data_IF_981486663685
#
_entry.id   IF_981486663685
#
_cell.length_a   1.000
_cell.length_b   1.000
_cell.length_c   1.000
_cell.angle_alpha   90.00
_cell.angle_beta   90.00
_cell.angle_gamma   90.00
#
_symmetry.space_group_name_H-M   'P 1'
#
loop_
_entity.id
_entity.type
_entity.pdbx_description
1 polymer ?
#
# COMPACT_ATOMS: atom_id res chain seq x y z
N UNK A 1 -9.35 -21.66 -18.43
CA UNK A 1 -8.83 -22.40 -17.48
C UNK A 1 -8.84 -23.41 -17.01
N UNK A 2 -7.69 -24.08 -17.19
CA UNK A 2 -7.72 -26.06 -16.63
C UNK A 2 -8.02 -25.55 -15.15
N UNK A 3 -9.13 -25.96 -14.58
CA UNK A 3 -9.44 -25.54 -12.91
C UNK A 3 -8.81 -26.78 -12.17
N UNK A 4 -7.11 -26.42 -11.88
CA UNK A 4 -6.31 -27.42 -11.30
C UNK A 4 -6.18 -26.85 -9.74
N UNK A 5 -5.91 -27.68 -8.77
CA UNK A 5 -5.66 -27.50 -7.29
C UNK A 5 -4.43 -26.84 -6.76
N UNK A 6 -4.56 -25.92 -6.17
CA UNK A 6 -3.22 -25.27 -6.05
C UNK A 6 -2.80 -25.50 -4.54
N UNK A 7 -1.82 -25.64 -3.87
CA UNK A 7 -1.48 -25.14 -2.63
C UNK A 7 -0.41 -24.95 -2.38
N UNK A 8 -0.12 -24.15 -1.23
CA UNK A 8 0.90 -23.67 -0.48
C UNK A 8 0.45 -23.57 1.13
N UNK A 9 1.62 -22.96 1.95
CA UNK A 9 1.93 -22.68 3.28
C UNK A 9 1.71 -21.36 3.40
N UNK A 10 0.62 -20.80 4.11
CA UNK A 10 -0.19 -20.10 4.22
C UNK A 10 0.48 -18.92 5.64
N UNK A 11 0.93 -19.74 6.32
CA UNK A 11 1.71 -18.74 7.66
C UNK A 11 3.00 -18.38 7.28
N UNK A 12 3.88 -17.58 8.29
CA UNK A 12 5.31 -17.25 7.73
C UNK A 12 5.80 -18.39 8.20
N UNK A 13 7.12 -18.82 7.25
CA UNK A 13 8.66 -19.59 7.54
C UNK A 13 9.09 -19.32 8.80
N UNK A 14 8.91 -20.31 9.84
CA UNK A 14 9.64 -20.01 11.16
C UNK A 14 9.37 -20.82 12.28
N UNK A 15 9.57 -20.99 13.18
CA UNK A 15 9.26 -22.12 14.72
C UNK A 15 7.90 -21.03 14.65
N UNK A 16 6.77 -22.00 14.97
CA UNK A 16 5.66 -21.61 15.93
C UNK A 16 4.92 -22.69 16.00
N UNK A 17 3.88 -21.90 17.10
CA UNK A 17 2.78 -22.96 17.13
C UNK A 17 1.85 -23.94 16.37
N UNK A 18 1.55 -22.92 15.15
CA UNK A 18 0.86 -23.55 13.79
C UNK A 18 1.21 -23.10 12.75
N UNK A 19 1.55 -24.20 11.84
CA UNK A 19 1.64 -23.75 10.67
C UNK A 19 0.20 -24.10 9.62
N UNK A 20 0.34 -23.44 8.78
CA UNK A 20 -0.81 -23.96 7.74
C UNK A 20 -0.59 -23.94 6.35
N UNK A 21 -1.08 -25.22 5.90
CA UNK A 21 -1.18 -25.63 4.36
C UNK A 21 -2.04 -25.35 3.63
N UNK A 22 -2.65 -24.57 3.02
CA UNK A 22 -3.99 -23.91 2.03
C UNK A 22 -3.88 -25.11 1.02
N UNK A 23 -4.84 -25.57 0.56
CA UNK A 23 -5.40 -26.15 -0.77
C UNK A 23 -6.92 -25.07 -1.44
N UNK A 24 -6.84 -24.99 -2.60
CA UNK A 24 -7.56 -24.36 -3.56
C UNK A 24 -7.96 -25.19 -4.88
N UNK A 25 -9.22 -25.23 -4.96
CA UNK A 25 -9.58 -25.64 -6.82
C UNK A 25 -10.61 -26.88 -6.34
N UNK A 26 -10.77 -27.17 -7.57
CA UNK A 26 -12.17 -28.72 -7.39
C UNK A 26 -11.81 -29.94 -6.73
N UNK A 27 -10.50 -30.41 -6.59
CA UNK A 27 -10.03 -31.14 -5.88
C UNK A 27 -9.48 -31.19 -4.44
N UNK A 28 -9.42 -29.94 -3.94
CA UNK A 28 -8.74 -29.80 -2.87
C UNK A 28 -9.44 -30.57 -1.52
N UNK A 29 -10.72 -30.60 -1.62
CA UNK A 29 -11.34 -31.89 -0.47
C UNK A 29 -10.95 -33.19 -0.59
N UNK A 30 -10.87 -33.42 -1.62
CA UNK A 30 -10.39 -35.48 -2.53
C UNK A 30 -9.00 -35.45 -2.09
N UNK A 31 -8.20 -34.49 -2.27
CA UNK A 31 -6.79 -34.53 -2.19
C UNK A 31 -6.44 -34.66 -0.42
N UNK A 32 -7.08 -33.79 0.31
CA UNK A 32 -7.16 -33.25 1.63
C UNK A 32 -7.37 -34.87 2.24
N UNK A 33 -8.73 -35.71 1.86
CA UNK A 33 -9.54 -36.80 2.63
C UNK A 33 -8.71 -38.26 2.36
N UNK A 34 -7.63 -37.90 1.18
CA UNK A 34 -6.98 -39.12 1.15
C UNK A 34 -5.95 -39.37 1.94
N UNK A 35 -4.90 -37.89 2.61
CA UNK A 35 -4.15 -37.68 3.59
C UNK A 35 -4.50 -37.52 4.81
N UNK A 36 -6.09 -37.59 4.88
CA UNK A 36 -6.76 -37.21 6.69
C UNK A 36 -6.96 -38.80 7.06
N UNK A 37 -7.09 -38.61 8.15
CA UNK A 37 -7.45 -40.16 9.18
C UNK A 37 -8.07 -38.94 10.31
N UNK A 38 -9.39 -39.34 10.50
CA UNK A 38 -10.01 -38.54 11.62
C UNK A 38 -11.64 -39.12 11.80
N UNK A 39 -12.02 -38.76 12.47
CA UNK A 39 -13.50 -39.24 12.75
C UNK A 39 -14.44 -39.34 11.88
N UNK A 40 -14.25 -38.70 10.86
CA UNK A 40 -15.39 -38.36 9.23
C UNK A 40 -14.45 -38.23 8.20
N UNK A 41 -14.72 -38.71 7.09
CA UNK A 41 -14.74 -38.14 5.64
C UNK A 41 -14.56 -37.15 5.65
N UNK A 42 -13.48 -36.08 5.13
CA UNK A 42 -13.64 -34.73 4.76
C UNK A 42 -14.79 -34.29 3.82
N UNK A 43 -15.07 -35.44 2.98
CA UNK A 43 -16.17 -35.63 1.86
C UNK A 43 -17.37 -35.36 2.58
N UNK A 44 -17.99 -35.91 3.37
CA UNK A 44 -19.15 -36.01 4.41
C UNK A 44 -19.22 -34.94 5.27
N UNK A 45 -18.37 -33.85 5.96
CA UNK A 45 -18.38 -33.12 6.85
C UNK A 45 -18.70 -32.05 6.14
N UNK A 46 -20.11 -30.88 6.76
CA UNK A 46 -20.21 -29.62 6.27
C UNK A 46 -18.79 -28.58 6.26
N UNK A 47 -19.61 -27.55 5.12
CA UNK A 47 -18.40 -26.45 5.17
C UNK A 47 -18.80 -25.28 6.43
N UNK A 48 -17.41 -24.63 6.63
CA UNK A 48 -16.87 -24.07 7.89
C UNK A 48 -17.18 -24.81 8.69
N UNK A 49 -16.42 -25.99 8.90
CA UNK A 49 -16.16 -26.83 10.33
C UNK A 49 -14.77 -27.20 9.87
N UNK A 50 -14.24 -27.43 11.33
CA UNK A 50 -12.98 -27.68 12.12
C UNK A 50 -12.88 -29.55 12.13
N UNK A 51 -12.01 -29.92 11.95
CA UNK A 51 -11.96 -31.38 12.38
C UNK A 51 -10.36 -32.19 12.55
N UNK A 52 -10.46 -32.48 13.54
CA UNK A 52 -9.83 -33.38 14.28
C UNK A 52 -8.89 -34.47 13.64
N UNK A 53 -7.85 -34.93 13.57
CA UNK A 53 -7.31 -36.27 12.89
C UNK A 53 -5.87 -36.02 12.50
N UNK A 54 -5.29 -36.55 12.20
CA UNK A 54 -3.62 -37.04 11.62
C UNK A 54 -3.67 -37.04 9.92
N UNK A 55 -2.74 -36.10 9.26
CA UNK A 55 -2.16 -36.57 8.17
C UNK A 55 -1.38 -37.88 8.27
N UNK A 56 -1.94 -38.36 7.25
CA UNK A 56 -1.32 -40.26 6.99
C UNK A 56 0.06 -40.02 5.89
N UNK A 57 0.85 -40.85 5.50
CA UNK A 57 1.65 -40.93 4.35
C UNK A 57 0.62 -41.86 3.48
N UNK A 58 -0.32 -42.15 2.57
CA UNK A 58 -0.90 -43.44 2.27
C UNK A 58 0.08 -44.78 1.52
N UNK A 59 1.26 -44.26 1.52
CA UNK A 59 1.93 -45.42 0.87
C UNK A 59 2.68 -45.87 2.24
N UNK A 60 3.45 -45.02 3.04
CA UNK A 60 4.06 -46.03 4.50
C UNK A 60 2.94 -46.11 5.37
N UNK A 61 1.56 -45.84 5.10
CA UNK A 61 1.01 -45.91 6.54
C UNK A 61 1.34 -45.41 7.69
N UNK A 62 2.73 -44.41 7.75
CA UNK A 62 2.84 -43.95 8.90
C UNK A 62 2.25 -42.68 9.33
N UNK A 63 1.59 -42.03 10.47
CA UNK A 63 1.32 -40.59 10.90
C UNK A 63 2.21 -39.67 10.88
N UNK A 64 2.29 -38.30 9.99
CA UNK A 64 3.24 -37.37 9.67
C UNK A 64 2.89 -36.63 10.93
N UNK A 65 1.53 -36.39 10.72
CA UNK A 65 1.20 -35.13 12.06
C UNK A 65 0.03 -35.26 12.27
N UNK A 66 -0.46 -35.04 13.43
CA UNK A 66 -1.72 -34.00 14.25
C UNK A 66 -2.02 -32.90 13.83
N UNK A 67 -3.63 -33.24 13.27
CA UNK A 67 -3.73 -31.90 12.82
C UNK A 67 -5.60 -31.43 13.21
N UNK A 68 -5.61 -30.17 12.89
CA UNK A 68 -6.96 -29.50 12.85
C UNK A 68 -7.35 -29.29 11.29
N UNK A 69 -8.34 -29.76 10.45
CA UNK A 69 -8.27 -29.45 9.08
C UNK A 69 -9.99 -28.65 8.80
N UNK A 70 -9.58 -27.34 8.47
CA UNK A 70 -10.85 -26.34 8.25
C UNK A 70 -10.92 -26.98 6.85
N UNK A 71 -12.74 -27.05 6.30
CA UNK A 71 -13.10 -27.53 5.28
C UNK A 71 -14.20 -26.55 4.76
N UNK A 72 -13.71 -25.68 3.79
CA UNK A 72 -14.57 -24.21 3.30
C UNK A 72 -15.08 -24.77 1.69
N UNK A 73 -16.56 -24.88 1.76
CA UNK A 73 -16.95 -25.42 0.03
C UNK A 73 -17.31 -23.63 -0.71
N UNK A 74 -17.66 -23.86 -1.91
CA UNK A 74 -17.51 -23.08 -3.05
C UNK A 74 -19.55 -22.90 -2.69
N UNK A 75 -19.57 -21.59 -3.21
CA UNK A 75 -18.99 -20.33 -3.03
C UNK A 75 -18.70 -19.46 -2.27
N UNK A 76 -18.87 -19.83 -0.43
CA UNK A 76 -18.58 -18.78 0.09
C UNK A 76 -17.45 -19.23 0.85
N UNK A 77 -16.02 -18.82 0.29
CA UNK A 77 -14.80 -19.16 0.36
C UNK A 77 -13.67 -17.84 -0.17
N UNK A 78 -12.67 -18.15 0.49
CA UNK A 78 -11.81 -16.86 -0.10
C UNK A 78 -11.70 -16.61 -2.30
N UNK A 79 -11.27 -18.02 -2.40
CA UNK A 79 -11.47 -18.32 -3.77
C UNK A 79 -12.67 -18.53 -4.79
N UNK A 80 -13.56 -18.44 -4.08
CA UNK A 80 -15.31 -19.05 -4.57
C UNK A 80 -14.73 -20.57 -4.88
N UNK A 81 -13.83 -21.16 -4.37
CA UNK A 81 -13.61 -22.63 -4.72
C UNK A 81 -13.76 -23.37 -3.52
N UNK A 82 -13.64 -24.57 -3.82
CA UNK A 82 -13.33 -25.63 -2.46
C UNK A 82 -12.21 -25.60 -1.64
N UNK A 83 -12.17 -24.91 -0.39
CA UNK A 83 -10.37 -24.43 0.24
C UNK A 83 -10.31 -25.58 1.70
N UNK A 84 -9.65 -26.54 1.64
CA UNK A 84 -8.42 -26.67 2.92
C UNK A 84 -7.71 -25.81 3.38
N UNK A 85 -7.72 -26.30 4.94
CA UNK A 85 -7.00 -25.45 5.75
C UNK A 85 -6.48 -26.96 6.28
N UNK A 86 -5.15 -27.29 6.58
CA UNK A 86 -4.76 -28.38 7.22
C UNK A 86 -3.87 -27.70 8.10
N UNK A 87 -3.73 -27.21 9.61
CA UNK A 87 -3.04 -26.20 10.36
C UNK A 87 -2.27 -27.72 11.38
N UNK A 88 -1.27 -27.54 11.12
CA UNK A 88 0.20 -28.05 11.64
C UNK A 88 0.38 -27.83 12.54
N UNK A 89 1.30 -28.28 13.79
CA UNK A 89 2.58 -27.70 14.60
C UNK A 89 3.41 -27.28 13.93
N UNK A 90 3.70 -25.51 14.01
CA UNK A 90 4.58 -24.53 13.15
C UNK A 90 6.10 -25.18 12.97
N UNK A 91 6.39 -26.59 13.02
CA UNK A 91 7.87 -26.79 12.66
C UNK A 91 7.91 -26.90 10.98
N UNK A 92 9.11 -26.42 10.62
CA UNK A 92 9.51 -25.87 9.18
C UNK A 92 9.49 -27.69 8.28
N UNK A 93 9.65 -28.58 9.07
CA UNK A 93 10.02 -30.23 8.51
C UNK A 93 8.59 -30.47 8.43
N UNK A 94 7.97 -30.50 9.50
CA UNK A 94 7.04 -31.23 9.30
C UNK A 94 5.60 -30.49 8.33
N UNK A 95 5.54 -28.44 8.35
CA UNK A 95 4.83 -28.24 7.39
C UNK A 95 4.97 -28.78 5.81
N UNK A 96 6.66 -28.54 5.50
CA UNK A 96 6.52 -29.06 3.71
C UNK A 96 6.49 -30.58 3.69
N UNK A 97 6.92 -31.42 5.19
CA UNK A 97 5.99 -32.93 4.66
C UNK A 97 4.67 -33.22 4.29
N UNK A 98 3.77 -31.91 5.07
CA UNK A 98 2.32 -32.10 4.32
C UNK A 98 2.03 -31.31 3.08
N UNK A 99 2.90 -30.40 2.70
CA UNK A 99 2.88 -29.54 1.65
C UNK A 99 3.80 -30.64 0.26
N UNK A 100 4.43 -31.62 0.37
CA UNK A 100 5.12 -32.49 0.03
C UNK A 100 3.53 -33.47 -0.53
N UNK A 101 3.33 -33.99 0.04
CA UNK A 101 1.93 -35.33 0.34
C UNK A 101 0.54 -33.98 -0.64
N UNK A 102 0.09 -33.01 -0.19
CA UNK A 102 -0.34 -32.42 -0.94
C UNK A 102 0.13 -32.50 -2.82
N UNK A 103 1.45 -32.44 -2.96
CA UNK A 103 1.67 -32.07 -4.36
C UNK A 103 1.65 -33.74 -4.67
N UNK A 104 2.09 -34.34 -4.37
CA UNK A 104 2.09 -35.91 -4.37
C UNK A 104 1.11 -36.72 -5.10
N UNK A 105 -0.50 -36.27 -4.12
CA UNK A 105 -1.24 -36.35 -4.62
C UNK A 105 -2.48 -35.27 -5.09
N UNK A 106 -1.88 -34.66 -5.99
CA UNK A 106 -2.12 -33.79 -7.22
C UNK A 106 -2.46 -32.84 -7.15
N UNK A 107 -2.11 -31.91 -6.38
CA UNK A 107 -2.12 -30.58 -6.23
C UNK A 107 -0.93 -29.61 -6.46
N UNK A 108 -0.97 -29.03 -7.09
CA UNK A 108 0.42 -28.29 -7.92
C UNK A 108 0.81 -26.72 -6.71
N UNK A 109 1.75 -26.41 -6.65
CA UNK A 109 2.40 -25.77 -5.92
C UNK A 109 1.97 -24.06 -6.41
N UNK A 110 0.92 -23.67 -5.42
CA UNK A 110 0.60 -21.82 -6.10
C UNK A 110 2.06 -20.82 -6.36
N UNK A 111 1.07 -20.16 -7.36
CA UNK A 111 2.49 -18.92 -7.80
C UNK A 111 2.19 -18.08 -6.30
N UNK A 112 2.97 -16.81 -6.20
CA UNK A 112 2.77 -15.87 -5.38
C UNK A 112 1.72 -15.06 -5.91
N UNK A 113 0.81 -14.64 -4.86
CA UNK A 113 -0.97 -13.97 -5.04
C UNK A 113 -1.65 -14.75 -5.63
N UNK A 114 -1.70 -16.04 -6.45
CA UNK A 114 -2.23 -17.13 -6.88
C UNK A 114 -3.82 -17.06 -5.93
N UNK A 115 -3.69 -17.62 -4.78
CA UNK A 115 -5.21 -17.40 -4.14
C UNK A 115 -5.82 -15.95 -4.05
N UNK A 116 -5.64 -15.04 -4.17
CA UNK A 116 -6.12 -13.74 -4.71
C UNK A 116 -6.57 -13.25 -5.94
N UNK A 117 -5.56 -13.70 -6.69
CA UNK A 117 -5.90 -13.91 -8.47
C UNK A 117 -6.90 -14.38 -8.40
N UNK A 118 -7.01 -16.22 -8.06
CA UNK A 118 -8.56 -16.82 -8.25
C UNK A 118 -9.36 -15.78 -7.79
N UNK A 119 -9.34 -15.56 -6.08
CA UNK A 119 -10.62 -14.74 -6.00
C UNK A 119 -11.11 -13.25 -6.52
N UNK A 120 -10.21 -12.32 -7.33
CA UNK A 120 -10.47 -11.41 -8.54
C UNK A 120 -11.13 -12.61 -9.92
N UNK A 121 -10.62 -13.31 -10.25
CA UNK A 121 -10.88 -13.95 -11.53
C UNK A 121 -12.22 -14.76 -11.11
N UNK A 122 -12.65 -15.07 -10.27
CA UNK A 122 -14.08 -16.21 -9.74
C UNK A 122 -14.68 -14.64 -9.12
N UNK A 123 -14.52 -13.32 -9.24
CA UNK A 123 -15.49 -12.17 -9.08
C UNK A 123 -15.84 -11.85 -7.73
N UNK A 124 -15.15 -12.51 -6.55
CA UNK A 124 -15.03 -12.36 -5.08
C UNK A 124 -15.08 -10.71 -5.02
N UNK A 125 -13.98 -10.16 -5.45
CA UNK A 125 -13.02 -8.65 -5.33
C UNK A 125 -12.77 -7.91 -6.49
N UNK A 126 -12.62 -7.18 -6.65
CA UNK A 126 -12.25 -6.49 -7.73
C UNK A 126 -10.19 -6.40 -7.92
N UNK A 127 -9.65 -5.87 -8.72
CA UNK A 127 -8.65 -5.51 -8.38
C UNK A 127 -7.83 -4.34 -7.76
N UNK A 128 -9.10 -3.25 -7.47
CA UNK A 128 -8.60 -2.41 -6.14
C UNK A 128 -8.60 -3.41 -4.60
N UNK A 129 -9.66 -3.62 -4.91
CA UNK A 129 -9.74 -4.58 -3.34
C UNK A 129 -8.35 -5.68 -3.25
N UNK A 130 -8.01 -6.21 -4.28
CA UNK A 130 -7.05 -6.95 -4.11
C UNK A 130 -5.80 -5.98 -3.99
N UNK A 131 -4.86 -5.66 -4.51
CA UNK A 131 -4.08 -5.23 -4.21
C UNK A 131 -4.04 -4.27 -2.89
N UNK A 132 -5.28 -3.84 -2.40
CA UNK A 132 -5.50 -3.20 -0.60
C UNK A 132 -5.40 -4.46 -0.02
N UNK A 133 -5.46 -5.83 -0.13
CA UNK A 133 -4.97 -7.14 0.59
C UNK A 133 -3.47 -6.80 1.12
N UNK A 134 -3.02 -6.88 0.04
CA UNK A 134 -1.40 -6.63 0.47
C UNK A 134 -1.44 -4.87 0.80
N UNK A 135 -2.02 -4.07 1.02
CA UNK A 135 -1.41 -2.92 1.61
C UNK A 135 -2.44 -3.06 3.36
N UNK A 136 -2.92 -3.94 3.41
CA UNK A 136 -3.49 -4.03 4.87
C UNK A 136 -2.56 -4.80 5.47
N UNK A 137 -2.30 -6.29 5.07
CA UNK A 137 -0.58 -6.86 5.43
C UNK A 137 0.58 -6.03 5.71
N UNK A 138 0.84 -5.02 4.44
CA UNK A 138 2.35 -4.18 4.47
C UNK A 138 1.74 -3.14 5.37
N UNK A 139 0.62 -2.95 6.22
CA UNK A 139 0.46 -1.86 6.51
C UNK A 139 1.55 -1.50 8.19
N UNK A 140 2.02 0.06 8.12
CA UNK A 140 2.83 0.35 9.67
C UNK A 140 2.30 0.92 10.53
N UNK A 141 0.55 1.28 10.30
CA UNK A 141 0.04 1.88 11.15
C UNK A 141 -1.29 1.99 11.43
N UNK A 142 -2.03 2.29 12.29
CA UNK A 142 -3.58 2.07 12.42
C UNK A 142 -4.24 2.90 11.72
N UNK A 143 -3.98 3.81 10.97
CA UNK A 143 -4.56 4.72 10.45
C UNK A 143 -4.47 4.02 8.82
N UNK A 144 -3.16 3.58 8.21
CA UNK A 144 -3.04 3.03 7.13
C UNK A 144 -3.98 1.56 7.10
N UNK A 145 -3.86 0.58 7.79
CA UNK A 145 -4.40 -0.25 8.40
C UNK A 145 -6.25 0.10 7.61
N UNK A 146 -6.54 1.32 8.33
CA UNK A 146 -7.99 1.43 8.36
C UNK A 146 -8.29 2.17 7.03
N UNK A 147 -7.49 2.78 6.17
CA UNK A 147 -7.67 2.81 5.22
C UNK A 147 -7.53 1.66 3.76
N UNK A 148 -6.74 0.59 3.81
CA UNK A 148 -6.57 -0.12 3.18
C UNK A 148 -7.98 -1.43 3.49
N UNK A 149 -8.47 -1.51 4.57
CA UNK A 149 -10.01 -2.06 4.93
C UNK A 149 -10.90 -1.44 4.44
N UNK A 150 -10.57 -0.17 4.15
CA UNK A 150 -11.90 0.52 3.71
C UNK A 150 -11.99 0.13 2.21
N UNK A 151 -10.54 0.12 1.43
CA UNK A 151 -10.27 -0.29 -0.36
C UNK A 151 -11.19 -1.44 0.26
N UNK A 152 -10.39 -2.52 0.79
CA UNK A 152 -11.16 -3.75 1.04
C UNK A 152 -12.10 -4.58 0.90
N UNK A 153 -12.95 -3.55 1.14
CA UNK A 153 -14.79 -3.00 1.79
C UNK A 153 -15.37 -2.57 0.44
N UNK A 154 -14.42 -2.15 -0.26
CA UNK A 154 -14.73 -1.58 -1.92
C UNK A 154 -15.45 -0.20 -2.04
N UNK A 155 -15.10 0.84 -0.93
CA UNK A 155 -15.40 1.86 -1.33
C UNK A 155 -14.92 2.37 -2.36
N UNK A 156 -13.43 2.24 -2.94
CA UNK A 156 -12.94 3.21 -3.86
C UNK A 156 -13.71 2.23 -4.67
N UNK A 157 -13.92 1.15 -4.91
CA UNK A 157 -14.97 0.53 -6.13
C UNK A 157 -15.99 0.97 -6.19
N UNK A 158 -17.19 1.20 -5.64
CA UNK A 158 -18.43 1.59 -5.49
C UNK A 158 -18.34 3.09 -6.27
N UNK A 159 -17.27 4.11 -5.59
CA UNK A 159 -17.20 5.45 -6.22
C UNK A 159 -16.76 5.06 -7.67
N UNK A 160 -16.40 4.43 -8.13
CA UNK A 160 -15.57 4.10 -9.93
C UNK A 160 -16.48 3.67 -10.29
N UNK A 161 -17.05 2.53 -9.89
CA UNK A 161 -18.80 2.15 -10.34
C UNK A 161 -19.91 3.07 -10.71
N UNK A 162 -19.42 4.06 -9.85
CA UNK A 162 -20.92 5.06 -9.70
C UNK A 162 -20.44 6.34 -10.88
N UNK A 163 -19.21 6.55 -10.88
CA UNK A 163 -18.79 7.57 -12.23
C UNK A 163 -18.90 6.92 -13.36
N UNK A 164 -18.69 5.52 -13.16
CA UNK A 164 -18.77 5.07 -14.65
C UNK A 164 -20.46 4.71 -15.40
N UNK A 165 -20.79 4.57 -14.33
CA UNK A 165 -22.43 4.35 -14.41
C UNK A 165 -23.06 6.12 -15.26
N UNK A 166 -22.80 6.96 -14.50
CA UNK A 166 -22.89 8.32 -15.01
C UNK A 166 -22.21 8.60 -16.70
N UNK A 167 -21.26 8.16 -16.85
CA UNK A 167 -20.37 7.54 -18.17
C UNK A 167 -21.67 7.22 -19.15
N UNK A 168 -21.67 5.85 -18.67
CA UNK A 168 -22.77 5.53 -19.86
C UNK A 168 -24.15 5.76 -19.99
N UNK A 169 -24.64 6.62 -18.90
CA UNK A 169 -25.46 7.36 -19.19
C UNK A 169 -26.10 8.54 -20.11
N UNK A 170 -24.55 9.30 -19.67
CA UNK A 170 -24.07 10.36 -21.23
C UNK A 170 -24.14 9.18 -22.24
N UNK A 171 -23.37 8.40 -22.53
CA UNK A 171 -23.00 8.06 -24.16
C UNK A 171 -24.41 7.16 -24.69
N UNK A 172 -25.07 7.07 -23.58
CA UNK A 172 -26.66 6.58 -23.85
C UNK A 172 -27.69 7.39 -24.81
N UNK A 173 -27.65 8.88 -23.78
CA UNK A 173 -27.87 10.02 -24.88
C UNK A 173 -27.37 10.50 -25.51
N UNK A 174 -25.91 10.68 -26.02
CA UNK A 174 -25.63 10.96 -27.21
C UNK A 174 -25.45 9.86 -28.16
N UNK A 175 -25.88 9.10 -27.93
CA UNK A 175 -26.24 7.98 -28.90
C UNK A 175 -27.83 7.89 -29.69
N UNK A 176 -28.33 8.80 -28.60
CA UNK A 176 -30.17 8.97 -29.12
C UNK A 176 -29.47 9.62 -30.12
N UNK A 177 -28.66 10.90 -29.55
CA UNK A 177 -28.70 12.28 -30.51
C UNK A 177 -28.05 12.05 -31.79
N UNK A 178 -26.99 10.87 -32.05
CA UNK A 178 -26.46 10.25 -33.00
C UNK A 178 -27.61 9.79 -34.15
N UNK A 179 -28.24 9.39 -33.61
CA UNK A 179 -29.31 8.03 -34.19
C UNK A 179 -30.23 9.02 -34.69
N UNK A 180 -31.11 9.77 -34.14
CA UNK A 180 -31.83 10.94 -34.88
C UNK A 180 -31.85 12.80 -34.76
N UNK A 181 -30.53 12.68 -35.68
CA UNK A 181 -30.47 13.95 -35.61
C UNK A 181 -31.13 15.01 -36.49
N UNK A 182 -32.38 14.82 -36.70
CA UNK A 182 -33.38 15.86 -37.01
C UNK A 182 -34.06 16.51 -35.95
N UNK A 183 -33.82 16.45 -34.76
CA UNK A 183 -34.29 17.31 -33.52
C UNK A 183 -34.02 17.88 -33.20
N UNK A 184 -33.22 19.27 -33.41
CA UNK A 184 -32.61 20.19 -33.05
C UNK A 184 -32.58 20.55 -31.36
N UNK A 185 -33.71 20.28 -30.51
CA UNK A 185 -33.82 20.91 -29.58
C UNK A 185 -33.24 19.46 -28.72
N UNK A 186 -33.23 18.36 -29.05
CA UNK A 186 -32.74 17.08 -28.46
C UNK A 186 -31.12 17.35 -28.18
N UNK A 187 -30.69 18.08 -29.18
CA UNK A 187 -28.94 18.25 -29.49
C UNK A 187 -28.61 18.79 -28.54
N UNK A 188 -29.32 20.34 -28.28
CA UNK A 188 -28.96 21.59 -26.91
C UNK A 188 -29.54 20.59 -25.71
N UNK A 189 -30.35 19.96 -25.09
CA UNK A 189 -30.63 19.52 -23.73
C UNK A 189 -29.78 18.12 -24.06
N UNK A 190 -28.59 17.44 -24.72
CA UNK A 190 -27.81 16.35 -24.52
C UNK A 190 -26.31 17.07 -24.21
N UNK A 191 -26.18 18.23 -24.90
CA UNK A 191 -24.92 18.82 -24.44
C UNK A 191 -24.76 19.42 -23.30
N UNK A 192 -26.22 20.05 -22.97
CA UNK A 192 -26.08 20.52 -21.45
C UNK A 192 -26.32 19.77 -20.26
N UNK A 193 -26.52 18.11 -20.62
CA UNK A 193 -27.00 17.25 -19.97
C UNK A 193 -25.47 16.77 -19.83
N UNK A 194 -24.77 16.24 -20.98
CA UNK A 194 -23.31 16.23 -21.03
C UNK A 194 -22.37 16.67 -19.99
N UNK A 195 -22.30 18.80 -20.33
CA UNK A 195 -21.34 18.93 -19.68
C UNK A 195 -21.96 19.24 -18.11
N UNK A 196 -23.34 19.24 -17.48
CA UNK A 196 -23.18 19.10 -16.41
C UNK A 196 -22.48 17.87 -15.82
N UNK A 197 -23.17 16.61 -15.83
CA UNK A 197 -22.84 15.44 -15.66
C UNK A 197 -21.21 15.33 -15.70
N UNK A 198 -20.56 16.08 -17.05
CA UNK A 198 -19.17 15.49 -17.03
C UNK A 198 -18.36 16.35 -16.03
N UNK A 199 -18.98 17.63 -15.67
CA UNK A 199 -18.01 18.59 -14.33
C UNK A 199 -18.43 18.04 -13.18
N UNK A 200 -19.40 17.30 -12.81
CA UNK A 200 -19.77 16.64 -11.57
C UNK A 200 -18.55 15.53 -11.61
N UNK A 201 -18.72 14.16 -12.75
CA UNK A 201 -17.53 13.82 -12.82
C UNK A 201 -16.06 13.56 -12.57
N UNK A 202 -15.85 15.05 -13.13
CA UNK A 202 -14.45 15.81 -12.75
C UNK A 202 -14.21 16.07 -11.46
N UNK A 203 -15.26 16.88 -10.80
CA UNK A 203 -15.30 16.73 -9.43
C UNK A 203 -14.46 16.26 -8.51
N UNK A 204 -15.52 14.70 -8.98
CA UNK A 204 -15.03 13.38 -8.12
C UNK A 204 -13.82 12.81 -8.18
N UNK A 205 -13.40 12.85 -9.56
CA UNK A 205 -12.24 12.87 -9.81
C UNK A 205 -11.14 13.74 -8.82
N UNK A 206 -11.29 14.80 -9.27
CA UNK A 206 -10.16 16.12 -8.49
C UNK A 206 -10.63 15.63 -7.23
N UNK A 207 -11.37 15.22 -6.10
CA UNK A 207 -11.97 15.62 -4.60
C UNK A 207 -10.76 13.95 -4.41
N UNK A 208 -10.96 12.64 -5.31
CA UNK A 208 -9.80 12.18 -4.89
C UNK A 208 -8.78 11.30 -5.29
N UNK A 209 -7.98 12.43 -6.39
CA UNK A 209 -6.78 12.74 -6.47
C UNK A 209 -6.55 13.62 -4.79
N UNK A 210 -6.94 14.32 -4.66
CA UNK A 210 -6.58 15.62 -3.58
C UNK A 210 -6.19 14.76 -2.27
N UNK A 211 -6.45 13.48 -2.09
CA UNK A 211 -6.26 12.77 -1.05
C UNK A 211 -5.06 11.90 -1.74
N UNK A 212 -4.83 12.33 -2.61
CA UNK A 212 -3.50 11.07 -3.36
C UNK A 212 -2.05 11.11 -2.59
N UNK A 213 -1.82 12.20 -2.14
CA UNK A 213 -0.87 12.62 -1.72
C UNK A 213 -0.73 11.83 -0.38
N UNK A 214 -1.16 12.37 0.50
CA UNK A 214 -1.78 11.85 1.88
C UNK A 214 -1.99 10.39 1.92
N UNK A 215 -2.11 9.35 1.03
CA UNK A 215 -2.51 8.32 0.78
C UNK A 215 -1.63 7.54 0.45
N UNK A 216 -0.81 8.24 -0.03
CA UNK A 216 0.57 7.74 -0.79
C UNK A 216 1.67 7.56 0.53
N UNK A 217 1.53 8.71 1.16
CA UNK A 217 2.57 8.67 2.40
C UNK A 217 1.61 7.54 3.42
N UNK A 218 0.53 7.74 3.71
CA UNK A 218 -0.13 6.49 4.37
C UNK A 218 0.28 4.70 4.06
N UNK A 219 0.92 4.96 2.70
CA UNK A 219 0.66 3.74 2.43
C UNK A 219 2.61 3.38 2.33
N UNK A 220 3.42 3.94 1.88
CA UNK A 220 4.78 4.15 1.38
C UNK A 220 5.45 4.36 2.74
N UNK A 221 5.18 5.50 3.49
CA UNK A 221 5.54 5.91 4.84
C UNK A 221 6.16 7.66 4.09
N UNK A 222 6.45 8.71 4.71
CA UNK A 222 7.57 9.50 4.30
C UNK A 222 9.23 9.30 4.54
N UNK A 223 9.63 9.13 3.64
CA UNK A 223 10.93 8.94 3.14
C UNK A 223 11.19 10.01 3.91
N UNK A 224 12.44 9.57 4.90
CA UNK A 224 12.94 10.67 5.94
C UNK A 224 14.01 10.53 6.22
N UNK A 225 15.05 11.99 6.24
CA UNK A 225 16.87 11.45 6.33
C UNK A 225 17.25 12.76 7.10
N UNK A 226 17.49 12.38 8.25
CA UNK A 226 18.32 13.18 9.40
C UNK A 226 19.99 13.59 8.64
N UNK A 227 19.56 14.94 8.73
CA UNK A 227 20.94 15.89 8.31
C UNK A 227 22.10 16.59 9.07
N UNK A 228 23.02 16.71 9.08
CA UNK A 228 23.34 17.92 10.14
C UNK A 228 24.86 17.05 10.78
N UNK A 229 26.25 17.91 10.90
CA UNK A 229 27.41 17.96 11.23
C UNK A 229 27.73 16.58 12.23
N UNK A 230 29.12 16.37 12.13
CA UNK A 230 29.14 14.97 13.33
C UNK A 230 28.93 15.05 14.81
N UNK A 231 28.16 14.55 15.56
CA UNK A 231 28.58 14.79 16.83
C UNK A 231 26.86 15.47 17.28
N UNK A 232 26.17 16.28 16.67
CA UNK A 232 25.34 17.21 16.60
C UNK A 232 24.11 16.54 17.09
N UNK A 233 24.06 14.76 17.37
CA UNK A 233 22.82 14.18 18.33
C UNK A 233 22.02 13.35 17.24
N UNK A 234 22.01 13.32 15.59
CA UNK A 234 21.40 12.43 14.86
C UNK A 234 21.14 11.56 15.70
N UNK A 235 21.96 10.29 15.65
CA UNK A 235 21.92 8.47 16.31
C UNK A 235 20.96 9.32 17.56
N UNK A 236 21.39 10.34 18.13
CA UNK A 236 20.39 10.11 19.36
C UNK A 236 18.77 10.74 19.41
N UNK A 237 18.42 11.41 18.31
CA UNK A 237 17.37 11.83 17.79
C UNK A 237 16.56 10.30 17.10
N UNK A 238 17.36 9.85 16.07
CA UNK A 238 17.32 8.88 15.37
C UNK A 238 16.32 7.41 16.71
N UNK A 239 17.26 7.46 18.01
CA UNK A 239 17.04 6.47 18.76
C UNK A 239 15.96 6.74 19.27
N UNK A 240 15.23 8.02 19.97
CA UNK A 240 14.22 8.55 20.37
C UNK A 240 13.26 8.30 19.63
N UNK A 241 12.68 8.57 18.19
CA UNK A 241 11.96 8.69 17.44
C UNK A 241 11.75 6.93 17.56
N UNK A 242 12.94 5.92 17.60
CA UNK A 242 12.14 4.68 17.60
C UNK A 242 11.79 4.18 18.87
N UNK A 243 12.19 4.70 19.98
CA UNK A 243 12.29 4.29 21.62
C UNK A 243 10.54 4.91 21.85
N UNK A 244 10.16 5.91 21.62
CA UNK A 244 9.01 6.15 22.13
C UNK A 244 7.84 5.84 21.08
N UNK A 245 8.10 5.67 19.76
CA UNK A 245 6.92 5.27 18.57
C UNK A 245 6.65 3.69 18.20
N UNK A 246 7.10 2.64 19.19
CA UNK A 246 7.38 1.67 18.82
C UNK A 246 7.88 1.33 17.21
N UNK A 247 9.46 1.20 16.82
CA UNK A 247 9.42 0.64 15.60
C UNK A 247 8.85 -0.36 15.30
N UNK A 248 8.23 -0.20 14.32
CA UNK A 248 7.93 -1.63 13.48
C UNK A 248 9.14 -2.64 12.66
N UNK A 249 10.08 -3.00 13.39
CA UNK A 249 11.12 -4.01 13.04
C UNK A 249 10.33 -4.73 12.03
N UNK A 250 10.20 -5.02 10.99
CA UNK A 250 9.73 -6.14 10.11
C UNK A 250 10.84 -6.52 9.65
N UNK A 251 11.52 -7.91 10.08
CA UNK A 251 12.42 -8.90 9.52
C UNK A 251 11.20 -9.53 8.48
N UNK A 252 11.55 -8.98 7.42
CA UNK A 252 11.08 -9.76 6.19
C UNK A 252 12.03 -11.38 5.61
N UNK A 253 11.54 -11.93 6.31
CA UNK A 253 11.79 -13.10 5.95
C UNK A 253 12.25 -13.58 4.03
N UNK A 254 13.67 -13.59 3.98
CA UNK A 254 13.88 -13.70 2.62
C UNK A 254 14.49 -12.30 1.80
N UNK A 255 14.29 -11.56 2.37
CA UNK A 255 15.21 -10.15 1.41
C UNK A 255 16.93 -9.88 2.28
N UNK A 256 17.56 -10.96 1.82
CA UNK A 256 19.16 -11.12 2.26
C UNK A 256 20.65 -9.89 2.20
N UNK A 257 19.87 -8.87 1.34
CA UNK A 257 20.67 -8.05 0.45
C UNK A 257 20.13 -6.36 0.58
N UNK A 258 18.76 -6.05 0.81
CA UNK A 258 18.45 -4.49 0.99
C UNK A 258 18.74 -3.82 2.30
N UNK A 259 18.85 -2.65 1.72
CA UNK A 259 19.06 -1.78 3.26
C UNK A 259 18.21 -2.32 4.27
N UNK A 260 18.17 -2.29 5.10
CA UNK A 260 17.38 -2.47 6.86
C UNK A 260 16.34 -1.08 6.53
N UNK A 261 15.71 -1.03 5.80
CA UNK A 261 14.75 0.31 6.29
C UNK A 261 13.62 -0.17 7.69
N UNK A 262 14.05 1.04 8.10
CA UNK A 262 13.43 1.47 9.90
C UNK A 262 11.98 2.00 9.42
N UNK A 263 10.80 1.80 10.21
CA UNK A 263 9.90 2.78 10.13
C UNK A 263 9.46 2.94 11.43
N UNK A 264 8.76 3.81 11.81
CA UNK A 264 8.25 4.91 12.67
C UNK A 264 7.43 5.25 13.01
N UNK A 265 6.11 5.18 13.71
CA UNK A 265 5.20 5.74 13.52
C UNK A 265 4.95 6.88 14.78
N UNK A 266 5.07 8.14 13.91
CA UNK A 266 4.99 9.56 14.24
C UNK A 266 3.75 9.95 14.41
N UNK A 267 2.54 9.93 15.46
CA UNK A 267 1.28 10.52 15.52
C UNK A 267 0.80 9.93 14.19
N UNK A 268 0.74 8.56 13.75
CA UNK A 268 -0.04 8.13 12.76
C UNK A 268 0.46 8.10 11.29
N UNK A 269 1.40 9.27 11.24
CA UNK A 269 2.60 9.04 10.21
C UNK A 269 3.52 8.35 10.25
N UNK A 270 3.64 7.33 9.09
CA UNK A 270 4.58 6.10 8.82
C UNK A 270 6.29 6.64 8.73
N UNK A 271 6.78 7.38 9.67
CA UNK A 271 8.64 7.73 8.94
C UNK A 271 9.31 6.36 8.52
N UNK A 272 9.94 6.24 6.70
CA UNK A 272 10.66 5.79 6.65
C UNK A 272 12.08 6.19 6.88
N UNK A 273 12.86 5.94 7.32
CA UNK A 273 14.74 6.25 7.87
C UNK A 273 15.14 5.66 6.69
N UNK A 274 15.81 6.61 6.14
CA UNK A 274 16.62 6.12 5.23
C UNK A 274 17.97 6.32 5.46
N UNK A 275 18.92 5.47 5.06
CA UNK A 275 21.03 5.62 5.50
C UNK A 275 20.72 5.66 6.69
N UNK A 276 20.13 4.48 7.68
CA UNK A 276 20.32 4.70 9.33
C UNK A 276 21.71 3.63 9.65
N UNK A 277 22.25 2.47 8.82
CA UNK A 277 23.40 2.46 8.91
C UNK A 277 24.33 3.46 9.08
N UNK A 278 24.53 4.60 8.10
CA UNK A 278 25.80 5.56 8.02
C UNK A 278 25.32 6.26 9.37
N UNK A 279 24.54 6.49 10.05
CA UNK A 279 23.99 7.15 10.85
C UNK A 279 24.39 6.19 12.06
N UNK A 280 24.86 5.12 12.72
CA UNK A 280 24.86 3.89 13.46
C UNK A 280 26.32 3.68 13.28
N UNK A 281 27.43 3.59 12.51
CA UNK A 281 28.55 2.84 12.09
C UNK A 281 29.96 4.17 12.18
N UNK A 282 29.88 5.18 11.62
CA UNK A 282 30.95 6.32 11.66
C UNK A 282 31.00 7.58 11.64
N UNK A 283 32.02 7.98 12.39
CA UNK A 283 32.43 9.17 13.12
C UNK A 283 32.59 10.31 11.92
N UNK A 284 33.09 9.66 10.33
CA UNK A 284 33.81 10.00 9.04
C UNK A 284 32.79 9.84 8.16
N UNK A 285 31.47 10.62 8.41
CA UNK A 285 30.65 10.08 6.82
C UNK A 285 31.54 11.32 5.43
N UNK A 286 32.11 12.30 6.22
CA UNK A 286 32.29 13.85 5.25
C UNK A 286 33.22 13.50 4.54
N UNK A 287 34.01 12.40 4.42
CA UNK A 287 35.50 12.19 3.50
C UNK A 287 35.42 10.82 2.51
N UNK A 288 34.59 9.96 2.38
CA UNK A 288 34.95 8.80 1.85
C UNK A 288 33.89 7.84 0.81
N UNK A 289 32.40 8.18 0.94
CA UNK A 289 31.55 7.29 0.75
C UNK A 289 30.36 7.85 0.13
N UNK A 290 30.67 9.05 -0.92
CA UNK A 290 29.22 8.96 -1.92
C UNK A 290 28.53 10.58 -1.53
N UNK A 291 29.35 11.25 -1.83
CA UNK A 291 28.38 12.68 -2.51
C UNK A 291 27.40 12.13 -3.89
N UNK A 292 27.62 10.74 -4.54
CA UNK A 292 26.60 10.78 -5.22
C UNK A 292 25.65 9.91 -4.54
N UNK A 293 25.64 9.23 -3.42
CA UNK A 293 24.68 8.46 -2.89
C UNK A 293 24.26 9.32 -1.64
N UNK A 294 24.28 10.05 -0.62
CA UNK A 294 23.58 11.32 0.03
C UNK A 294 23.07 12.05 -0.90
N UNK A 295 23.13 12.91 -1.95
CA UNK A 295 22.74 13.63 -2.78
C UNK A 295 21.43 12.75 -3.36
N UNK A 296 21.51 11.50 -3.81
CA UNK A 296 20.36 10.57 -4.04
C UNK A 296 19.50 10.04 -3.15
N UNK A 297 19.84 10.06 -1.97
CA UNK A 297 19.33 9.92 -0.58
C UNK A 297 18.05 11.06 -0.04
N UNK A 298 18.87 12.42 -0.57
CA UNK A 298 18.23 13.88 -0.20
C UNK A 298 17.22 14.41 -1.45
N UNK A 299 17.61 14.22 -2.95
CA UNK A 299 16.71 14.34 -3.59
C UNK A 299 15.14 12.66 -3.84
N UNK A 300 15.49 12.40 -3.00
CA UNK A 300 14.11 11.37 -2.65
C UNK A 300 13.81 11.33 -1.68
N UNK A 301 14.23 11.83 -0.46
CA UNK A 301 13.19 12.04 0.86
C UNK A 301 12.10 13.19 0.36
N UNK A 302 11.36 12.29 1.20
CA UNK A 302 9.88 13.59 1.38
C UNK A 302 9.70 14.50 2.47
N UNK A 303 11.19 13.90 3.38
CA UNK A 303 11.14 14.90 4.72
C UNK A 303 12.62 15.34 5.50
N UNK A 304 13.75 16.07 5.53
CA UNK A 304 14.46 16.39 5.54
C UNK A 304 14.35 17.03 7.16
N UNK A 305 14.96 16.13 8.18
CA UNK A 305 15.17 16.76 9.31
C UNK A 305 16.84 17.33 9.63
N UNK A 306 16.96 18.50 9.33
CA UNK A 306 18.33 18.99 9.48
C UNK A 306 18.95 19.63 10.76
N UNK A 307 19.29 18.92 11.69
CA UNK A 307 19.88 19.14 12.84
C UNK A 307 21.10 19.71 13.23
N UNK A 308 20.77 20.96 14.01
CA UNK A 308 22.40 21.81 14.26
C UNK A 308 22.25 21.13 16.16
N UNK A 309 23.51 22.05 15.99
CA UNK A 309 24.17 21.99 18.05
C UNK A 309 23.91 23.33 18.52
N UNK A 310 22.98 23.19 19.80
CA UNK A 310 22.95 24.53 20.27
C UNK A 310 24.05 24.95 21.10
N UNK A 311 25.13 23.96 21.43
CA UNK A 311 26.59 24.30 22.08
C UNK A 311 27.68 24.65 20.74
N UNK A 312 27.42 24.98 20.09
CA UNK A 312 28.10 25.57 18.80
C UNK A 312 27.62 26.76 18.00
N UNK A 313 28.76 27.63 17.41
CA UNK A 313 28.14 28.94 16.62
C UNK A 313 28.06 28.36 15.44
N UNK A 314 27.54 28.55 14.61
CA UNK A 314 26.97 28.42 12.69
C UNK A 314 28.57 28.30 12.42
N UNK A 315 28.87 27.22 11.69
CA UNK A 315 30.08 26.73 10.47
C UNK A 315 29.90 27.11 9.34
N UNK A 316 30.66 27.19 8.49
CA UNK A 316 30.47 27.01 6.44
C UNK A 316 30.16 25.60 6.64
N UNK A 317 30.04 24.66 7.26
CA UNK A 317 30.11 23.51 6.91
C UNK A 317 28.15 23.28 7.32
N UNK A 318 27.42 24.54 7.84
CA UNK A 318 25.70 23.77 8.65
C UNK A 318 25.46 25.04 7.03
N UNK A 319 26.39 25.63 6.96
CA UNK A 319 25.30 26.29 5.66
C UNK A 319 25.64 25.53 4.46
N UNK A 320 27.11 24.92 4.01
CA UNK A 320 27.21 24.54 3.03
C UNK A 320 25.77 23.00 3.05
N UNK A 321 25.59 22.34 4.09
CA UNK A 321 24.55 21.88 4.21
C UNK A 321 23.03 22.41 4.07
N UNK A 322 23.18 23.80 4.38
CA UNK A 322 21.97 24.16 4.57
C UNK A 322 21.75 24.34 3.09
N UNK A 323 22.59 24.98 2.21
CA UNK A 323 22.25 25.51 0.70
C UNK A 323 21.74 24.21 -0.22
N UNK A 324 22.32 22.78 -0.12
CA UNK A 324 21.74 21.07 0.15
C UNK A 324 20.40 20.87 0.39
N UNK A 325 19.69 21.27 1.21
CA UNK A 325 18.37 21.11 1.94
C UNK A 325 17.16 22.18 1.26
N UNK A 326 17.37 23.22 1.60
CA UNK A 326 17.18 24.35 1.45
C UNK A 326 15.56 24.62 0.64
N UNK A 327 15.69 23.94 -0.56
CA UNK A 327 14.77 23.50 -1.41
C UNK A 327 13.63 22.11 -1.22
N UNK A 328 14.27 21.60 -0.21
CA UNK A 328 13.01 20.45 -0.16
C UNK A 328 12.18 20.65 1.10
N UNK A 329 11.44 19.71 1.79
CA UNK A 329 10.81 20.04 3.15
C UNK A 329 11.53 19.53 3.82
N UNK A 330 11.59 20.79 4.50
CA UNK A 330 12.93 20.75 6.21
C UNK A 330 12.70 20.71 7.11
N UNK A 331 12.64 20.47 8.36
CA UNK A 331 12.05 20.91 9.65
C UNK A 331 13.49 20.90 10.21
N UNK A 332 14.11 22.37 10.68
CA UNK A 332 15.25 22.06 11.24
C UNK A 332 14.96 22.59 13.03
N UNK A 333 16.30 21.54 13.59
CA UNK A 333 16.30 21.11 14.84
C UNK A 333 17.39 21.53 14.78
N UNK A 334 17.70 22.72 16.14
CA UNK A 334 17.87 23.08 17.15
C UNK A 334 18.65 21.76 18.40
N UNK A 335 19.27 21.06 18.53
CA UNK A 335 19.74 20.00 19.80
C UNK A 335 20.30 20.46 20.68
N UNK A 336 20.42 19.38 21.68
CA UNK A 336 21.26 19.89 23.07
C UNK A 336 21.14 21.06 23.74
N UNK A 337 19.60 21.46 24.01
CA UNK A 337 19.18 23.00 24.71
C UNK A 337 19.65 22.36 25.79
N UNK A 338 20.19 21.29 26.64
CA UNK A 338 20.42 21.23 27.90
C UNK A 338 21.96 21.70 28.17
N UNK A 339 22.51 21.93 27.27
CA UNK A 339 24.00 22.87 27.04
C UNK A 339 23.94 24.33 27.32
N UNK A 340 25.04 24.50 27.30
CA UNK A 340 24.94 26.00 27.37
C UNK A 340 24.53 26.61 25.67
N UNK A 341 24.37 27.57 25.69
CA UNK A 341 23.89 28.24 24.00
C UNK A 341 25.13 29.16 23.59
N UNK A 342 25.56 28.34 22.56
CA UNK A 342 26.94 28.97 22.09
C UNK A 342 25.78 29.61 20.56
N UNK A 343 25.31 28.92 20.04
CA UNK A 343 24.31 29.23 18.63
C UNK A 343 24.01 30.53 18.73
N UNK A 344 23.92 31.71 17.81
CA UNK A 344 22.62 32.87 17.87
C UNK A 344 21.29 32.08 16.84
N UNK A 345 20.07 32.33 17.69
CA UNK A 345 19.10 31.60 17.25
C UNK A 345 18.29 32.66 15.99
N UNK A 346 18.55 33.88 15.94
CA UNK A 346 18.53 34.87 15.29
C UNK A 346 19.20 34.75 13.61
N UNK A 347 20.44 34.39 14.27
CA UNK A 347 20.96 33.81 12.93
C UNK A 347 20.33 32.60 12.21
N UNK A 348 19.98 31.42 13.03
CA UNK A 348 19.55 30.71 12.56
C UNK A 348 18.48 30.87 11.83
N UNK A 349 17.54 31.54 12.02
CA UNK A 349 16.35 32.08 11.43
C UNK A 349 16.11 32.84 10.38
N UNK A 350 17.45 33.60 10.51
CA UNK A 350 17.32 35.02 9.18
C UNK A 350 17.81 33.71 7.83
N UNK A 351 19.16 32.52 8.25
CA UNK A 351 19.33 31.90 7.42
C UNK A 351 18.20 30.57 6.85
N UNK A 352 17.15 30.22 7.81
CA UNK A 352 16.27 29.29 7.29
C UNK A 352 14.96 30.31 6.98
N UNK A 353 14.63 31.18 7.24
CA UNK A 353 13.32 31.77 6.45
C UNK A 353 12.12 31.59 7.35
N UNK A 354 11.63 31.18 6.48
CA UNK A 354 9.96 30.74 6.92
C UNK A 354 9.82 29.45 7.39
N UNK A 355 11.17 28.55 7.32
CA UNK A 355 10.96 27.06 7.72
C UNK A 355 10.76 26.96 9.21
N UNK A 356 10.23 25.29 9.32
CA UNK A 356 9.70 25.48 11.50
C UNK A 356 10.87 25.15 11.61
N UNK A 357 11.47 25.58 13.02
CA UNK A 357 13.02 25.69 13.53
C UNK A 357 11.99 25.42 15.01
N UNK A 358 12.51 23.86 15.34
CA UNK A 358 11.94 23.02 16.73
C UNK A 358 13.49 22.83 17.66
N UNK A 359 13.36 23.46 18.61
CA UNK A 359 14.22 23.23 19.99
C UNK A 359 13.98 22.00 20.79
N UNK A 360 14.82 21.01 20.63
CA UNK A 360 15.01 19.53 21.62
C UNK A 360 16.13 19.18 22.26
N UNK A 361 16.27 18.97 23.34
CA UNK A 361 17.07 18.05 23.67
C UNK A 361 16.75 16.87 23.77
N UNK A 362 17.03 15.70 23.25
CA UNK A 362 17.31 14.20 23.16
C UNK A 362 17.84 13.72 24.22
N UNK A 363 18.26 14.14 25.07
CA UNK A 363 18.98 13.73 26.77
C UNK A 363 17.68 13.69 27.45
N UNK A 364 17.22 15.11 27.38
CA UNK A 364 15.92 15.28 28.46
C UNK A 364 14.62 14.62 28.09
N UNK A 365 14.14 14.48 26.47
CA UNK A 365 13.12 13.66 26.11
C UNK A 365 11.96 15.31 25.92
N UNK A 366 13.09 16.83 25.72
CA UNK A 366 12.47 17.82 25.09
C UNK A 366 12.33 18.19 24.50
N UNK A 367 11.33 18.82 23.83
CA UNK A 367 10.63 19.52 22.40
C UNK A 367 10.53 17.90 21.19
N UNK A 368 10.52 16.86 22.04
CA UNK A 368 10.48 16.00 20.86
C UNK A 368 8.51 15.91 20.12
N UNK A 369 7.79 16.12 21.46
CA UNK A 369 6.54 16.07 20.95
C UNK A 369 6.20 17.41 20.43
N UNK A 370 7.16 18.95 20.35
CA UNK A 370 6.62 19.39 19.37
C UNK A 370 6.75 18.90 17.73
N UNK A 371 7.78 18.60 17.72
CA UNK A 371 9.04 17.42 16.62
C UNK A 371 7.76 16.73 15.52
N UNK A 372 6.75 15.89 16.75
CA UNK A 372 5.81 15.11 16.23
C UNK A 372 4.79 15.59 15.80
N UNK A 373 4.26 16.56 16.91
CA UNK A 373 2.95 17.70 15.81
C UNK A 373 3.66 18.75 14.82
N UNK A 374 4.72 18.96 14.52
CA UNK A 374 5.40 19.14 13.24
C UNK A 374 5.27 18.27 12.39
N UNK A 375 5.90 17.15 11.99
CA UNK A 375 5.67 16.06 11.35
C UNK A 375 4.27 16.44 10.27
N UNK A 376 3.45 15.87 11.43
CA UNK A 376 1.76 15.61 11.38
C UNK A 376 1.25 16.45 10.68
N UNK A 377 1.57 18.05 10.91
CA UNK A 377 0.71 18.76 10.54
C UNK A 377 1.18 19.17 9.14
N UNK A 378 2.76 19.40 8.92
CA UNK A 378 3.16 19.43 7.47
C UNK A 378 2.65 18.86 6.22
N UNK A 379 2.68 17.46 6.81
CA UNK A 379 1.64 16.61 6.05
C UNK A 379 0.56 16.09 5.57
N UNK A 380 -0.76 16.51 7.01
CA UNK A 380 -1.66 16.33 7.33
C UNK A 380 -2.59 18.07 7.09
N UNK A 381 -1.56 19.37 6.82
CA UNK A 381 -2.08 20.08 6.75
C UNK A 381 -3.18 21.04 8.05
N UNK A 382 -2.86 20.72 9.02
CA UNK A 382 -3.58 20.82 10.14
C UNK A 382 -4.75 20.72 10.33
N UNK A 383 -5.47 19.94 9.36
CA UNK A 383 -6.96 19.17 8.91
C UNK A 383 -7.03 18.18 9.38
N UNK A 384 -7.69 18.52 11.26
CA UNK A 384 -8.00 17.13 12.42
C UNK A 384 -9.42 16.20 10.90
N UNK A 385 -9.21 15.00 10.56
CA UNK A 385 -9.90 14.26 9.99
C UNK A 385 -11.54 14.45 9.91
N UNK A 386 -11.40 14.22 8.30
CA UNK A 386 -12.86 13.71 8.44
C UNK A 386 -12.63 12.15 8.19
N UNK A 387 -12.89 10.99 9.51
CA UNK A 387 -12.42 9.42 9.26
C UNK A 387 -13.25 8.66 8.31
N UNK A 388 -14.32 9.59 7.42
CA UNK A 388 -14.99 9.11 5.97
C UNK A 388 -13.92 8.96 5.07
N UNK A 389 -12.97 10.34 4.42
CA UNK A 389 -12.42 9.94 3.26
C UNK A 389 -12.25 8.87 2.78
N UNK A 390 -12.63 8.72 1.59
CA UNK A 390 -12.23 7.31 0.58
C UNK A 390 -10.63 7.98 0.44
N UNK A 391 -9.60 7.22 0.42
CA UNK A 391 -7.84 7.81 0.14
C UNK A 391 -7.37 7.13 -1.25
N UNK A 392 -7.00 7.88 -1.91
CA UNK A 392 -6.11 6.55 -3.37
C UNK A 392 -5.00 6.94 -2.43
N UNK A 393 -4.50 5.70 -2.37
CA UNK A 393 -3.37 5.69 -1.88
C UNK A 393 -2.03 5.09 -3.00
N UNK A 394 -2.59 4.29 -4.10
CA UNK A 394 -2.13 3.73 -5.16
C UNK A 394 -1.51 4.29 -5.80
N UNK A 395 -0.50 4.08 -6.46
CA UNK A 395 0.25 5.20 -7.62
C UNK A 395 -0.47 4.73 -9.03
N UNK A 396 -0.69 3.77 -9.37
CA UNK A 396 -1.57 3.42 -10.33
C UNK A 396 -2.58 3.98 -10.93
N UNK A 397 -3.60 4.22 -9.25
CA UNK A 397 -5.11 4.96 -9.36
C UNK A 397 -4.51 5.92 -9.47
N UNK A 398 -3.95 6.84 -9.30
CA UNK A 398 -3.39 8.53 -8.82
C UNK A 398 -3.36 8.35 -10.13
N UNK A 399 -2.02 8.40 -10.69
CA UNK A 399 -1.63 8.06 -12.69
C UNK A 399 -3.05 7.67 -13.63
N UNK A 400 -3.72 6.73 -13.14
CA UNK A 400 -5.04 6.76 -13.80
C UNK A 400 -5.97 7.54 -13.60
N UNK A 401 -6.62 8.04 -12.68
CA UNK A 401 -7.29 9.35 -12.49
C UNK A 401 -7.05 10.42 -12.83
N UNK A 402 -5.71 10.71 -12.96
CA UNK A 402 -5.17 11.75 -13.68
C UNK A 402 -5.25 11.44 -15.11
N UNK A 403 -4.74 10.76 -15.80
CA UNK A 403 -5.33 10.08 -17.28
C UNK A 403 -6.95 10.55 -17.16
N UNK A 404 -7.91 10.05 -16.37
CA UNK A 404 -9.06 10.05 -16.65
C UNK A 404 -9.81 11.73 -16.39
N UNK A 405 -9.07 12.46 -15.51
CA UNK A 405 -9.39 14.17 -15.12
C UNK A 405 -9.29 14.51 -17.03
N UNK A 406 -7.66 14.02 -17.48
CA UNK A 406 -7.32 14.92 -18.63
C UNK A 406 -8.18 14.16 -19.71
N UNK A 407 -8.92 13.23 -19.93
CA UNK A 407 -9.95 12.94 -21.10
C UNK A 407 -11.10 13.08 -20.72
N UNK A 408 -11.73 13.50 -19.42
CA UNK A 408 -13.11 14.02 -18.78
C UNK A 408 -12.72 15.51 -19.81
N UNK A 409 -11.88 16.23 -18.96
CA UNK A 409 -11.64 17.56 -19.74
C UNK A 409 -11.93 17.82 -21.05
N UNK A 410 -11.15 16.88 -21.81
CA UNK A 410 -10.45 16.93 -23.18
C UNK A 410 -12.54 17.29 -23.75
N UNK A 411 -13.62 16.28 -23.02
CA UNK A 411 -14.59 15.82 -23.84
C UNK A 411 -15.65 17.19 -23.58
N UNK A 412 -15.44 18.01 -22.23
CA UNK A 412 -15.70 18.97 -22.35
C UNK A 412 -15.41 20.17 -22.58
N UNK A 413 -13.91 20.18 -23.15
CA UNK A 413 -13.87 21.35 -23.62
C UNK A 413 -14.42 21.52 -25.31
N UNK A 414 -14.29 20.34 -25.93
CA UNK A 414 -14.63 19.90 -26.95
C UNK A 414 -16.53 19.88 -27.28
N UNK A 415 -17.27 19.86 -26.09
CA UNK A 415 -18.71 20.16 -26.41
C UNK A 415 -18.59 21.74 -25.99
N UNK A 416 -18.47 22.10 -24.95
CA UNK A 416 -18.24 23.77 -24.92
C UNK A 416 -17.60 24.38 -26.85
N UNK A 417 -16.74 23.92 -27.33
CA UNK A 417 -16.37 24.08 -28.63
C UNK A 417 -17.41 23.88 -29.41
N UNK A 418 -18.41 23.11 -29.97
CA UNK A 418 -19.35 23.03 -30.24
C UNK A 418 -18.99 21.88 -31.43
N UNK A 419 -18.06 20.95 -30.85
CA UNK A 419 -17.26 19.73 -31.85
C UNK A 419 -18.46 18.66 -31.94
N UNK A 420 -18.61 18.07 -33.05
CA UNK A 420 -19.91 17.32 -33.34
C UNK A 420 -19.73 15.87 -31.96
N UNK A 421 -20.98 15.64 -31.57
CA UNK A 421 -20.58 14.71 -30.39
C UNK A 421 -20.18 13.10 -30.76
N UNK A 422 -20.25 12.68 -31.98
CA UNK A 422 -19.94 11.48 -32.30
C UNK A 422 -18.37 11.54 -31.97
N UNK A 423 -17.31 12.99 -32.21
CA UNK A 423 -15.88 12.81 -31.44
C UNK A 423 -15.99 13.41 -30.17
N UNK A 424 -17.13 14.15 -29.26
CA UNK A 424 -16.71 14.08 -28.13
C UNK A 424 -17.14 12.63 -26.90
N UNK A 425 -18.01 11.32 -27.96
CA UNK A 425 -17.94 10.41 -27.50
C UNK A 425 -16.87 9.70 -27.06
N UNK A 426 -15.50 9.59 -28.09
CA UNK A 426 -14.65 9.12 -27.90
C UNK A 426 -13.87 9.26 -26.63
N UNK A 427 -13.91 10.70 -26.36
CA UNK A 427 -13.05 10.31 -24.91
C UNK A 427 -13.74 10.78 -23.19
N UNK A 428 -15.06 10.20 -23.90
CA UNK A 428 -16.39 10.40 -22.50
C UNK A 428 -15.94 8.02 -22.31
N UNK A 429 -15.82 8.19 -24.05
CA UNK A 429 -15.63 6.16 -23.74
C UNK A 429 -13.94 6.19 -23.36
N UNK A 430 -13.30 7.07 -23.61
CA UNK A 430 -11.76 6.91 -23.12
C UNK A 430 -11.60 6.99 -21.81
N UNK A 431 -12.27 7.83 -21.19
CA UNK A 431 -12.94 7.99 -20.08
C UNK A 431 -13.24 6.89 -18.75
N UNK A 432 -14.21 6.19 -19.26
CA UNK A 432 -14.66 4.97 -19.20
C UNK A 432 -14.00 3.84 -18.58
N UNK A 433 -13.46 3.59 -20.20
CA UNK A 433 -12.52 2.63 -19.90
C UNK A 433 -11.36 3.01 -18.61
N UNK A 434 -10.35 4.25 -18.80
CA UNK A 434 -9.47 4.67 -17.73
C UNK A 434 -9.55 4.36 -15.99
N UNK A 435 -11.50 4.59 -16.07
CA UNK A 435 -12.04 4.24 -14.96
C UNK A 435 -12.12 2.18 -14.75
N UNK A 436 -12.20 2.09 -15.68
CA UNK A 436 -12.74 0.46 -15.42
C UNK A 436 -11.13 -0.14 -15.12
N UNK A 437 -10.05 0.20 -15.50
CA UNK A 437 -8.34 -0.26 -15.27
C UNK A 437 -8.46 -0.17 -13.74
N UNK A 438 -8.67 1.08 -13.36
CA UNK A 438 -8.73 0.84 -11.90
C UNK A 438 -9.58 -0.31 -11.27
N UNK A 439 -10.10 -0.80 -11.32
CA UNK A 439 -10.98 -2.02 -11.33
C UNK A 439 -10.83 -3.11 -11.60
N UNK A 440 -10.03 -3.05 -12.60
CA UNK A 440 -9.69 -4.23 -13.44
C UNK A 440 -10.62 -5.13 -14.05
N UNK A 441 -11.19 -4.25 -14.91
CA UNK A 441 -12.67 -4.72 -15.92
C UNK A 441 -12.40 -4.90 -17.11
N UNK A 442 -10.85 -3.38 -17.42
CA UNK A 442 -10.81 -3.44 -18.62
C UNK A 442 -9.10 -3.91 -18.95
N UNK A 443 -8.35 -4.59 -17.50
CA UNK A 443 -7.10 -4.79 -17.19
C UNK A 443 -6.57 -5.64 -18.18
N UNK A 444 -5.84 -5.70 -18.94
CA UNK A 444 -4.67 -6.65 -19.57
C UNK A 444 -4.35 -8.08 -18.53
N UNK A 445 -4.69 -8.78 -19.45
CA UNK A 445 -3.67 -10.48 -18.63
C UNK A 445 -2.32 -10.20 -18.24
N UNK A 446 -1.75 -9.48 -18.73
CA UNK A 446 -0.25 -9.35 -18.74
C UNK A 446 0.03 -8.26 -17.19
N UNK A 447 -0.92 -7.36 -17.22
CA UNK A 447 -0.77 -6.32 -15.87
C UNK A 447 -1.40 -7.15 -14.81
N UNK A 448 -2.40 -7.73 -14.90
CA UNK A 448 -2.72 -9.13 -13.80
C UNK A 448 -1.73 -9.63 -13.22
N UNK A 449 -0.83 -10.68 -14.14
CA UNK A 449 -0.04 -11.32 -13.88
C UNK A 449 1.34 -10.90 -13.23
N UNK A 450 1.40 -9.54 -13.58
CA UNK A 450 2.48 -8.18 -12.90
C UNK A 450 1.87 -8.45 -11.67
N UNK A 451 1.06 -7.67 -11.10
CA UNK A 451 0.88 -7.47 -10.12
C UNK A 451 0.69 -8.41 -9.05
N UNK A 452 0.07 -9.45 -9.45
CA UNK A 452 -0.20 -10.88 -8.73
C UNK A 452 1.12 -11.21 -8.22
N UNK A 453 2.29 -10.85 -9.53
CA UNK A 453 3.40 -11.39 -9.29
C UNK A 453 4.28 -10.95 -7.87
N UNK A 454 4.06 -9.70 -7.49
CA UNK A 454 4.32 -9.00 -6.30
C UNK A 454 4.37 -9.50 -5.23
N UNK A 455 2.72 -9.79 -4.81
CA UNK A 455 2.75 -10.90 -3.77
C UNK A 455 3.13 -11.75 -2.81
N UNK A 456 2.97 -11.97 -1.68
CA UNK A 456 3.19 -13.64 -0.80
C UNK A 456 3.00 -14.60 -1.32
N UNK A 457 3.95 -15.42 -1.34
CA UNK A 457 3.18 -16.86 -1.39
C UNK A 457 2.61 -17.63 -0.61
N UNK A 458 1.14 -17.97 -0.91
CA UNK A 458 0.32 -18.11 0.21
C UNK A 458 -1.13 -17.55 0.14
N UNK A 459 -0.72 -16.22 -0.75
CA UNK A 459 -2.45 -15.15 -0.74
C UNK A 459 -2.63 -15.24 -2.09
#
# INVERSE_FOLDING_TARGET
MDLDTITSISTPMGEGAIGIVRLSGPQAVEIADILYKGKHLLNDVPSHTINYGHIIDPESKEVVEEVMVSVLRAPKTFTREDIIEINCHGGILTINRVLELTMTYGARMAEPGEFTKRAFLNGRIDLSQAEAVMDFIRSKTDRASKVAMNQIEGRLSDLIKKQRQSILEILAQVEVNIDYPEYDDVEDATTEFLLEQSKEIKQEINRLLDTGAQGKIMREGLSTVIVGKPNVGKSSMLNNLIQDNKAIVTEVAGTTRDVLEEYVNVRGVPLRLVDTAGIRETEDIVEKIGVERSRKALSQADLILFVLNNNEALTQEDYTLYEVVKNEDVIVIVNKMDLEQNIDINEVKDMIGDMPLIQTSMLKQEGIDELEIQIRDLFFGGEVQNQDMTYVSNSRHISLLKQARQTIQDAIDAAESGVPMDMVQIDLTRTWEILGEIIGETASDELIDQLFSQFCLGK
#
